data_IF_748535504980
#
_entry.id   IF_748535504980
#
_cell.length_a   1.000
_cell.length_b   1.000
_cell.length_c   1.000
_cell.angle_alpha   90.00
_cell.angle_beta   90.00
_cell.angle_gamma   90.00
#
_symmetry.space_group_name_H-M   'P 1'
#
loop_
_entity.id
_entity.type
_entity.pdbx_description
1 polymer ?
#
# COMPACT_ATOMS: atom_id res chain seq x y z
N UNK A 1 -5.64 16.52 -43.14
CA UNK A 1 -4.61 17.37 -42.77
C UNK A 1 -3.64 16.67 -41.87
N UNK A 2 -2.07 16.55 -42.54
CA UNK A 2 -1.76 15.64 -41.27
C UNK A 2 -0.84 16.15 -40.45
N UNK A 3 -1.05 16.01 -39.00
CA UNK A 3 -0.02 15.72 -38.16
C UNK A 3 -0.27 14.73 -37.21
N UNK A 4 1.14 13.89 -38.13
CA UNK A 4 1.91 12.96 -37.23
C UNK A 4 2.28 13.35 -35.78
N UNK A 5 1.69 12.79 -34.86
CA UNK A 5 2.61 13.21 -34.07
C UNK A 5 2.80 12.01 -32.62
N UNK A 6 3.92 11.80 -32.33
CA UNK A 6 4.61 10.83 -31.02
C UNK A 6 3.49 10.11 -29.97
N UNK A 7 3.86 9.00 -29.84
CA UNK A 7 3.58 8.42 -28.42
C UNK A 7 4.82 7.71 -27.77
N UNK A 8 4.99 7.82 -26.39
CA UNK A 8 5.94 7.29 -25.93
C UNK A 8 5.63 6.70 -24.60
N UNK A 9 6.67 5.89 -23.41
CA UNK A 9 7.17 4.55 -23.41
C UNK A 9 7.62 3.45 -22.83
N UNK A 10 7.44 2.47 -22.68
CA UNK A 10 7.17 1.12 -21.64
C UNK A 10 8.37 0.88 -20.63
N UNK A 11 7.72 0.87 -19.45
CA UNK A 11 8.61 0.87 -17.87
C UNK A 11 10.03 -0.11 -18.10
N UNK A 12 11.25 0.05 -18.17
CA UNK A 12 12.01 -0.92 -17.94
C UNK A 12 12.96 -0.81 -16.63
N UNK A 13 13.62 -2.05 -16.95
CA UNK A 13 14.19 -2.05 -15.45
C UNK A 13 15.56 -2.97 -16.17
N UNK A 14 16.70 -1.62 -16.04
CA UNK A 14 18.25 -2.25 -15.84
C UNK A 14 18.99 -2.57 -14.94
N UNK A 15 19.55 -3.88 -15.35
CA UNK A 15 20.36 -4.46 -14.66
C UNK A 15 21.70 -4.29 -15.39
N UNK A 16 22.40 -3.18 -14.49
CA UNK A 16 24.16 -2.66 -14.49
C UNK A 16 24.80 -4.15 -14.02
N UNK A 17 25.52 -4.68 -15.12
CA UNK A 17 26.54 -5.32 -14.01
C UNK A 17 27.83 -4.96 -14.75
N UNK A 18 28.76 -4.25 -13.74
CA UNK A 18 30.28 -3.43 -14.11
C UNK A 18 30.54 -2.99 -15.96
N UNK A 19 29.83 -1.33 -15.81
CA UNK A 19 29.79 -0.91 -16.92
C UNK A 19 29.56 -1.40 -18.51
N UNK A 20 28.81 -2.25 -18.15
CA UNK A 20 28.51 -3.06 -19.67
C UNK A 20 26.74 -2.76 -19.42
N UNK A 21 26.54 -1.99 -20.62
CA UNK A 21 24.82 -1.97 -20.62
C UNK A 21 24.46 -3.39 -21.60
N UNK A 22 23.61 -4.07 -20.53
CA UNK A 22 22.72 -5.28 -21.39
C UNK A 22 21.59 -4.27 -22.25
N UNK A 23 21.29 -4.62 -23.73
CA UNK A 23 20.30 -3.97 -24.51
C UNK A 23 19.03 -4.27 -23.79
N UNK A 24 18.04 -3.43 -24.10
CA UNK A 24 16.84 -3.17 -23.06
C UNK A 24 15.61 -4.44 -24.28
N UNK A 25 15.66 -4.77 -25.28
CA UNK A 25 15.20 -6.03 -25.84
C UNK A 25 14.67 -7.18 -25.61
N UNK A 26 15.71 -7.57 -23.99
CA UNK A 26 15.20 -8.94 -23.49
C UNK A 26 14.40 -8.89 -22.66
N UNK A 27 14.00 -7.44 -21.46
CA UNK A 27 13.49 -7.20 -20.59
C UNK A 27 12.19 -7.10 -20.06
N UNK A 28 11.09 -7.30 -20.91
CA UNK A 28 9.79 -6.90 -20.98
C UNK A 28 9.39 -8.14 -19.83
N UNK A 29 9.58 -8.53 -19.36
CA UNK A 29 8.98 -9.16 -18.22
C UNK A 29 9.76 -9.81 -16.90
N UNK A 30 11.29 -8.98 -16.86
CA UNK A 30 12.03 -9.32 -15.57
C UNK A 30 11.83 -8.16 -14.79
N UNK A 31 10.84 -8.61 -13.50
CA UNK A 31 10.56 -7.82 -12.40
C UNK A 31 11.77 -7.10 -11.18
N UNK A 32 12.09 -7.75 -10.62
CA UNK A 32 13.40 -7.50 -10.06
C UNK A 32 14.51 -8.59 -10.24
N UNK A 33 15.61 -7.61 -9.76
CA UNK A 33 16.72 -7.80 -9.02
C UNK A 33 16.50 -8.12 -7.79
N UNK A 34 17.49 -9.72 -7.16
CA UNK A 34 17.11 -10.13 -5.73
C UNK A 34 18.46 -10.63 -5.55
N UNK A 35 19.16 -9.80 -4.16
CA UNK A 35 20.39 -10.19 -3.42
C UNK A 35 19.88 -11.07 -2.47
N UNK A 36 21.44 -12.08 -1.89
CA UNK A 36 21.27 -12.57 -0.47
C UNK A 36 20.07 -12.00 0.92
N UNK A 37 20.48 -10.77 0.71
CA UNK A 37 20.42 -9.67 1.75
C UNK A 37 18.52 -10.35 1.70
N UNK A 38 18.20 -10.02 0.42
CA UNK A 38 16.62 -9.99 0.08
C UNK A 38 16.09 -11.10 0.66
N UNK A 39 16.62 -11.85 -0.11
CA UNK A 39 16.54 -13.78 0.18
C UNK A 39 16.71 -13.80 1.87
N UNK A 40 16.70 -13.27 2.67
CA UNK A 40 16.89 -13.40 4.06
C UNK A 40 15.89 -12.45 4.92
N UNK A 41 14.96 -11.37 3.94
CA UNK A 41 14.40 -10.97 4.58
C UNK A 41 12.31 -11.62 3.90
N UNK A 42 11.82 -12.19 5.10
CA UNK A 42 10.80 -12.48 5.26
C UNK A 42 9.48 -12.14 4.47
N UNK A 43 9.31 -11.04 4.32
CA UNK A 43 8.71 -10.53 3.70
C UNK A 43 8.64 -10.67 2.02
N UNK A 44 9.98 -10.97 1.79
CA UNK A 44 10.18 -10.82 0.22
C UNK A 44 9.66 -12.80 -0.51
N UNK A 45 10.31 -13.70 0.40
CA UNK A 45 9.42 -14.95 0.66
C UNK A 45 8.23 -14.78 1.00
N UNK A 46 7.44 -14.17 1.53
CA UNK A 46 5.76 -14.06 1.70
C UNK A 46 5.45 -13.95 0.01
N UNK A 47 6.09 -12.71 -0.57
CA UNK A 47 5.63 -12.11 -1.48
C UNK A 47 5.92 -13.22 -2.47
N UNK A 48 7.02 -14.21 -2.45
CA UNK A 48 7.03 -15.08 -3.61
C UNK A 48 6.33 -16.11 -3.85
N UNK A 49 6.26 -16.73 -1.86
CA UNK A 49 4.69 -17.49 -2.41
C UNK A 49 3.55 -17.18 -2.75
N UNK A 50 2.87 -15.98 -2.67
CA UNK A 50 2.03 -15.45 -3.32
C UNK A 50 2.17 -15.17 -4.87
N UNK A 51 3.34 -14.59 -5.58
CA UNK A 51 3.44 -14.05 -6.57
C UNK A 51 2.87 -15.70 -8.04
N UNK A 52 2.88 -16.90 -8.01
CA UNK A 52 2.19 -17.80 -8.74
C UNK A 52 0.56 -17.38 -8.52
N UNK A 53 0.09 -16.83 -7.62
CA UNK A 53 -1.61 -16.70 -7.63
C UNK A 53 -1.73 -15.45 -8.04
N UNK A 54 -1.50 -14.62 -7.85
CA UNK A 54 -1.65 -13.09 -8.50
C UNK A 54 -0.99 -13.03 -9.62
N UNK A 55 -0.23 -13.10 -10.16
CA UNK A 55 0.64 -13.49 -11.46
C UNK A 55 1.73 -14.22 -11.83
N UNK A 56 2.81 -14.09 -12.73
CA UNK A 56 3.98 -14.71 -13.07
C UNK A 56 5.10 -13.45 -13.16
N UNK A 57 5.91 -14.27 -11.99
CA UNK A 57 7.16 -12.83 -12.08
C UNK A 57 8.53 -13.90 -12.16
N UNK A 58 9.65 -12.88 -12.90
CA UNK A 58 10.55 -13.50 -13.21
C UNK A 58 11.69 -12.89 -12.37
N UNK A 59 12.63 -13.37 -11.72
CA UNK A 59 13.47 -12.74 -11.10
C UNK A 59 14.76 -13.00 -10.65
N UNK A 60 15.75 -11.87 -11.26
CA UNK A 60 17.12 -12.86 -11.01
C UNK A 60 17.68 -12.50 -9.91
N UNK A 61 18.34 -13.50 -9.34
CA UNK A 61 18.96 -13.89 -7.84
C UNK A 61 20.60 -13.91 -7.93
N UNK A 62 20.58 -12.63 -7.19
CA UNK A 62 22.31 -12.68 -7.37
C UNK A 62 23.62 -13.14 -6.19
N UNK A 63 23.82 -14.50 -6.68
CA UNK A 63 24.38 -15.39 -6.03
C UNK A 63 26.09 -15.45 -5.81
N UNK A 64 26.03 -14.09 -5.32
CA UNK A 64 27.31 -13.62 -5.03
C UNK A 64 28.23 -14.25 -3.89
N UNK A 65 27.35 -14.72 -3.07
CA UNK A 65 28.16 -15.52 -1.75
C UNK A 65 28.46 -14.33 -0.98
N UNK A 66 28.18 -13.27 -1.30
CA UNK A 66 28.64 -12.20 0.36
C UNK A 66 27.37 -11.29 0.65
N UNK A 67 27.50 -11.00 1.80
CA UNK A 67 26.81 -10.07 2.80
C UNK A 67 27.96 -9.24 3.14
N UNK A 68 26.90 -8.07 4.14
CA UNK A 68 27.93 -7.07 4.74
C UNK A 68 28.98 -7.48 5.71
N UNK A 69 28.78 -8.72 6.34
CA UNK A 69 29.12 -9.32 7.56
C UNK A 69 29.57 -9.82 7.16
N UNK A 70 30.09 -10.25 5.96
CA UNK A 70 30.92 -11.71 4.86
C UNK A 70 30.46 -12.56 4.29
N UNK A 71 31.16 -13.82 4.66
CA UNK A 71 31.07 -14.89 4.53
C UNK A 71 29.52 -15.24 4.66
N UNK A 72 28.05 -15.77 3.78
CA UNK A 72 27.15 -15.68 3.96
C UNK A 72 26.35 -16.87 5.20
N UNK A 73 27.90 -17.80 5.15
CA UNK A 73 27.58 -19.27 5.82
C UNK A 73 27.44 -18.97 7.45
N UNK A 74 27.98 -17.98 8.11
CA UNK A 74 27.92 -17.62 9.32
C UNK A 74 26.43 -17.27 9.52
N UNK A 75 25.46 -16.79 8.64
CA UNK A 75 24.04 -16.00 9.19
C UNK A 75 22.63 -17.17 8.12
N UNK A 76 23.24 -17.35 6.53
CA UNK A 76 22.22 -18.31 5.64
C UNK A 76 23.24 -19.37 5.01
N UNK A 77 22.50 -20.66 5.42
CA UNK A 77 22.73 -21.79 4.79
C UNK A 77 21.51 -22.18 3.64
N UNK A 78 20.53 -21.61 3.81
CA UNK A 78 19.12 -22.42 2.99
C UNK A 78 19.26 -21.85 1.94
N UNK A 79 19.32 -23.77 1.23
CA UNK A 79 19.02 -23.94 0.17
C UNK A 79 17.38 -23.20 -0.67
N UNK A 80 18.16 -21.89 -1.34
CA UNK A 80 17.42 -21.11 -1.96
C UNK A 80 16.63 -21.68 -3.42
N UNK A 81 17.25 -23.00 -4.13
CA UNK A 81 16.47 -23.51 -4.95
C UNK A 81 15.54 -24.29 -4.55
N UNK A 82 15.49 -25.13 -3.69
CA UNK A 82 14.35 -26.08 -3.13
C UNK A 82 13.38 -25.15 -2.20
N UNK A 83 13.63 -24.07 -1.69
CA UNK A 83 13.13 -23.22 -1.20
C UNK A 83 12.13 -22.72 -2.70
N UNK A 84 12.18 -22.04 -3.77
CA UNK A 84 11.52 -21.63 -4.75
C UNK A 84 10.60 -22.88 -4.91
N UNK A 85 11.69 -23.59 -5.58
CA UNK A 85 10.75 -25.09 -5.86
C UNK A 85 9.39 -25.66 -5.34
N UNK A 86 9.67 -25.62 -3.43
CA UNK A 86 8.54 -25.84 -3.06
C UNK A 86 7.16 -24.66 -2.85
N UNK A 87 7.55 -23.39 -3.36
CA UNK A 87 7.15 -22.46 -3.58
C UNK A 87 6.29 -22.33 -4.85
N UNK A 88 6.50 -23.75 -5.56
CA UNK A 88 6.43 -24.25 -6.96
C UNK A 88 6.50 -23.29 -8.38
N UNK A 89 7.88 -22.73 -8.03
CA UNK A 89 8.33 -21.75 -9.10
C UNK A 89 9.34 -22.50 -9.95
N UNK A 90 9.89 -22.26 -11.13
CA UNK A 90 10.71 -22.68 -12.27
C UNK A 90 12.06 -22.24 -11.61
N UNK A 91 12.79 -23.31 -11.53
CA UNK A 91 14.47 -22.38 -10.81
C UNK A 91 15.83 -22.88 -11.92
N UNK A 92 16.07 -21.88 -12.62
CA UNK A 92 17.26 -22.03 -13.80
C UNK A 92 18.16 -21.86 -13.14
N UNK A 93 19.45 -22.49 -12.87
CA UNK A 93 20.77 -21.79 -12.14
C UNK A 93 22.08 -21.54 -13.47
N UNK A 94 22.40 -20.58 -13.66
CA UNK A 94 23.20 -20.01 -14.68
C UNK A 94 24.83 -19.93 -13.70
N UNK A 95 25.53 -21.13 -13.90
CA UNK A 95 26.97 -21.45 -13.28
C UNK A 95 27.75 -20.02 -14.09
N UNK A 96 28.52 -19.40 -13.47
CA UNK A 96 30.13 -18.32 -13.47
C UNK A 96 29.58 -17.60 -14.86
N UNK A 97 28.91 -16.17 -14.28
CA UNK A 97 28.25 -15.37 -15.18
C UNK A 97 28.54 -14.12 -15.23
N UNK A 98 29.86 -14.31 -14.63
CA UNK A 98 30.63 -12.68 -15.29
C UNK A 98 30.82 -12.38 -16.13
N UNK A 99 30.71 -13.21 -17.13
CA UNK A 99 31.05 -13.04 -18.71
C UNK A 99 29.72 -13.55 -19.74
N UNK A 100 29.05 -14.01 -19.12
CA UNK A 100 27.82 -15.12 -19.57
C UNK A 100 26.61 -14.60 -20.04
N UNK A 101 27.10 -13.56 -20.55
CA UNK A 101 25.76 -13.04 -21.35
C UNK A 101 24.82 -13.99 -22.02
N UNK A 102 25.08 -14.53 -22.90
CA UNK A 102 24.26 -15.77 -23.58
C UNK A 102 23.84 -16.60 -22.83
N UNK A 103 24.09 -17.35 -21.90
CA UNK A 103 23.50 -17.89 -20.82
C UNK A 103 22.56 -17.13 -20.12
N UNK A 104 22.32 -16.22 -19.80
CA UNK A 104 21.44 -15.24 -18.89
C UNK A 104 20.36 -15.11 -20.01
N UNK A 105 20.64 -14.72 -21.45
CA UNK A 105 19.69 -14.56 -22.25
C UNK A 105 18.87 -15.87 -22.88
N UNK A 106 19.34 -16.93 -22.61
CA UNK A 106 18.97 -18.18 -22.49
C UNK A 106 18.10 -18.63 -21.90
N UNK A 107 18.08 -18.52 -20.33
CA UNK A 107 17.43 -18.58 -18.91
C UNK A 107 16.23 -17.32 -19.23
N UNK A 108 16.63 -16.38 -19.55
CA UNK A 108 15.43 -15.47 -20.45
C UNK A 108 14.28 -15.82 -21.00
N UNK A 109 14.75 -16.36 -22.20
CA UNK A 109 14.40 -17.19 -23.51
C UNK A 109 13.15 -18.19 -22.59
N UNK A 110 13.82 -19.39 -21.73
CA UNK A 110 13.42 -19.89 -21.14
C UNK A 110 11.98 -19.69 -20.26
N UNK A 111 12.47 -19.16 -19.63
CA UNK A 111 11.48 -18.00 -18.54
C UNK A 111 10.37 -17.85 -18.96
N UNK A 112 10.49 -17.13 -20.02
CA UNK A 112 9.25 -16.70 -20.75
C UNK A 112 8.40 -17.41 -21.75
N UNK A 113 9.44 -18.50 -21.16
CA UNK A 113 8.52 -19.40 -22.54
C UNK A 113 7.19 -20.11 -21.03
N UNK A 114 8.06 -20.46 -19.55
CA UNK A 114 6.83 -20.79 -18.52
C UNK A 114 5.95 -20.10 -18.41
N UNK A 115 4.73 -20.84 -18.56
CA UNK A 115 2.95 -19.79 -18.72
C UNK A 115 2.38 -19.91 -17.31
N UNK A 116 3.12 -20.66 -16.40
CA UNK A 116 2.29 -21.19 -15.60
C UNK A 116 3.00 -21.18 -14.17
N UNK A 117 3.95 -20.37 -14.25
CA UNK A 117 5.21 -20.70 -12.74
C UNK A 117 5.92 -19.37 -13.07
N UNK A 118 5.77 -18.68 -11.65
CA UNK A 118 7.04 -17.66 -11.67
C UNK A 118 8.44 -18.44 -11.88
N UNK A 119 9.42 -17.31 -12.96
CA UNK A 119 10.89 -17.86 -12.77
C UNK A 119 11.55 -17.63 -11.62
N UNK A 120 12.52 -18.45 -10.99
CA UNK A 120 14.03 -17.84 -10.32
C UNK A 120 15.02 -17.92 -11.25
N UNK A 121 16.21 -16.99 -11.70
CA UNK A 121 17.17 -17.21 -12.72
C UNK A 121 17.99 -17.15 -11.65
N UNK A 122 18.77 -18.04 -11.15
CA UNK A 122 19.89 -18.28 -9.95
C UNK A 122 21.20 -17.65 -10.97
N UNK A 123 21.80 -16.20 -10.77
CA UNK A 123 23.28 -15.86 -11.72
C UNK A 123 24.15 -16.10 -10.51
N UNK A 124 25.30 -17.09 -10.65
CA UNK A 124 26.36 -17.02 -9.55
C UNK A 124 27.67 -16.00 -10.31
N UNK A 125 27.12 -15.11 -9.43
CA UNK A 125 29.13 -14.57 -9.83
C UNK A 125 29.59 -14.34 -9.01
N UNK A 126 31.12 -13.26 -8.74
CA UNK A 126 32.07 -12.93 -8.21
C UNK A 126 31.23 -11.29 -8.24
N UNK A 127 31.42 -10.99 -6.74
CA UNK A 127 31.10 -9.73 -6.50
C UNK A 127 32.41 -8.88 -6.62
N UNK A 128 32.12 -7.41 -7.31
CA UNK A 128 33.17 -6.80 -7.70
C UNK A 128 34.05 -7.10 -9.03
N UNK A 129 33.55 -8.95 -9.80
CA UNK A 129 34.73 -8.83 -10.70
C UNK A 129 35.13 -7.52 -11.63
N UNK A 130 35.94 -7.91 -12.10
CA UNK A 130 37.19 -7.28 -12.56
C UNK A 130 38.17 -6.34 -11.45
N UNK A 131 37.58 -5.75 -10.20
CA UNK A 131 37.94 -5.28 -9.40
C UNK A 131 39.79 -6.09 -8.34
N UNK A 132 41.09 -5.52 -9.26
CA UNK A 132 42.06 -6.37 -8.61
C UNK A 132 42.49 -6.37 -7.39
N UNK A 133 41.76 -5.64 -6.57
CA UNK A 133 41.89 -5.90 -4.86
C UNK A 133 40.52 -6.00 -3.97
N UNK A 134 39.56 -5.98 -4.46
CA UNK A 134 37.78 -5.86 -3.97
C UNK A 134 37.53 -6.98 -4.43
N UNK A 135 37.56 -7.60 -5.41
CA UNK A 135 36.83 -8.89 -6.21
C UNK A 135 36.64 -9.69 -4.85
N UNK A 136 35.62 -10.42 -4.33
CA UNK A 136 35.24 -11.54 -3.60
C UNK A 136 35.50 -10.74 -2.31
N UNK A 137 35.44 -9.87 -1.97
CA UNK A 137 35.52 -9.15 -0.11
C UNK A 137 34.02 -8.15 -0.23
N UNK A 138 33.94 -8.14 1.04
CA UNK A 138 32.64 -7.11 1.10
C UNK A 138 32.55 -5.82 1.20
N UNK A 139 34.60 -5.58 1.13
CA UNK A 139 34.72 -3.77 0.78
C UNK A 139 34.41 -3.74 -0.21
N UNK A 140 34.00 -4.01 -1.31
CA UNK A 140 33.14 -3.85 -2.76
C UNK A 140 31.48 -3.26 -2.83
N UNK A 141 30.76 -3.51 -1.70
CA UNK A 141 29.72 -3.72 -1.68
C UNK A 141 28.78 -2.19 -1.72
N UNK A 142 29.77 -1.74 -0.37
CA UNK A 142 29.13 -0.05 -0.14
C UNK A 142 29.70 1.08 -1.18
N UNK A 143 30.59 1.12 -2.06
CA UNK A 143 31.46 2.49 -3.37
C UNK A 143 29.84 2.17 -4.14
N UNK A 144 29.54 3.68 -4.48
CA UNK A 144 28.71 4.08 -5.15
C UNK A 144 29.37 4.05 -6.99
N UNK A 145 28.75 3.47 -7.99
CA UNK A 145 28.33 3.77 -9.48
C UNK A 145 27.32 4.43 -9.53
N UNK A 146 27.37 5.70 -10.19
CA UNK A 146 26.19 6.46 -10.16
C UNK A 146 25.39 6.34 -11.58
N UNK A 147 23.91 6.80 -10.98
CA UNK A 147 22.70 6.51 -12.00
C UNK A 147 22.28 7.54 -13.10
N UNK A 148 21.62 7.60 -14.00
CA UNK A 148 20.28 6.64 -14.62
C UNK A 148 20.01 7.07 -16.04
N UNK A 149 18.91 6.72 -16.23
CA UNK A 149 17.36 7.30 -17.10
C UNK A 149 16.26 6.46 -17.92
N UNK A 150 14.99 7.11 -18.11
CA UNK A 150 13.61 6.23 -17.82
C UNK A 150 12.71 6.17 -19.10
N UNK A 151 11.57 5.26 -19.33
CA UNK A 151 10.80 5.37 -20.34
C UNK A 151 9.37 4.79 -19.52
N UNK A 152 7.86 5.90 -19.89
CA UNK A 152 6.67 4.94 -19.72
C UNK A 152 5.43 4.64 -20.89
N UNK A 153 4.55 3.81 -20.45
CA UNK A 153 3.24 3.10 -21.24
C UNK A 153 2.18 3.81 -21.83
N UNK A 154 1.50 3.27 -22.74
CA UNK A 154 0.31 3.90 -23.76
C UNK A 154 -1.14 3.19 -23.64
N UNK A 155 -2.22 4.02 -24.10
CA UNK A 155 -3.11 3.96 -23.41
C UNK A 155 -4.42 3.48 -24.43
N UNK A 156 -5.38 3.17 -23.81
CA UNK A 156 -7.26 3.07 -23.77
C UNK A 156 -8.03 3.53 -23.09
N UNK A 157 -9.22 4.33 -23.35
CA UNK A 157 -9.51 5.33 -23.08
C UNK A 157 -10.13 5.14 -21.27
N UNK A 158 -10.63 3.86 -21.27
CA UNK A 158 -11.03 4.00 -19.70
C UNK A 158 -9.18 3.43 -19.12
N UNK A 159 -8.38 2.97 -19.57
CA UNK A 159 -7.35 2.51 -19.44
C UNK A 159 -6.64 4.11 -19.25
N UNK A 160 -6.56 5.14 -19.43
CA UNK A 160 -6.56 6.38 -19.77
C UNK A 160 -7.16 6.94 -18.21
N UNK A 161 -8.37 6.77 -17.86
CA UNK A 161 -8.67 7.41 -16.71
C UNK A 161 -8.09 6.65 -15.70
N UNK A 162 -8.35 5.68 -15.56
CA UNK A 162 -7.37 4.13 -14.58
C UNK A 162 -6.11 5.14 -14.31
N UNK A 163 -5.56 5.51 -15.68
CA UNK A 163 -3.74 5.81 -15.79
C UNK A 163 -3.88 7.03 -15.39
N UNK A 164 -4.43 8.17 -15.79
CA UNK A 164 -4.62 9.52 -15.43
C UNK A 164 -5.01 9.45 -14.10
N UNK A 165 -5.58 8.82 -13.09
CA UNK A 165 -6.13 8.42 -12.35
C UNK A 165 -7.38 9.79 -12.07
N UNK A 166 -8.14 10.06 -13.39
CA UNK A 166 -9.46 11.02 -13.31
C UNK A 166 -10.37 10.13 -12.63
N UNK A 167 -10.86 10.80 -11.49
CA UNK A 167 -12.25 10.56 -11.39
C UNK A 167 -13.42 11.13 -11.77
N UNK A 168 -14.24 9.73 -12.08
CA UNK A 168 -15.62 10.62 -12.63
C UNK A 168 -16.13 11.03 -12.18
N UNK A 169 -17.05 12.14 -12.80
CA UNK A 169 -17.55 13.46 -12.02
C UNK A 169 -18.53 12.94 -11.19
N UNK A 170 -18.85 13.51 -10.16
CA UNK A 170 -19.95 13.22 -8.65
C UNK A 170 -19.60 12.11 -8.30
N UNK A 171 -18.46 11.14 -8.65
CA UNK A 171 -18.51 9.80 -8.25
C UNK A 171 -18.95 10.03 -6.88
N UNK A 172 -18.24 10.88 -5.68
CA UNK A 172 -18.71 11.16 -4.37
C UNK A 172 -20.58 11.12 -3.83
N UNK A 173 -21.12 11.21 -4.90
CA UNK A 173 -22.55 10.96 -4.73
C UNK A 173 -22.82 9.64 -4.34
N UNK A 174 -22.30 8.60 -4.52
CA UNK A 174 -22.44 7.32 -4.56
C UNK A 174 -22.50 6.76 -2.90
N UNK A 175 -21.48 7.42 -2.19
CA UNK A 175 -21.25 7.56 -1.06
C UNK A 175 -22.90 7.54 -0.06
N UNK A 176 -23.12 6.02 0.54
CA UNK A 176 -24.00 6.60 1.71
C UNK A 176 -23.92 7.83 2.78
N UNK A 177 -24.89 8.45 2.85
CA UNK A 177 -25.06 9.55 3.87
C UNK A 177 -26.24 8.75 4.63
N UNK A 178 -25.70 9.13 6.52
CA UNK A 178 -26.55 8.70 7.53
C UNK A 178 -27.17 9.93 8.59
N UNK A 179 -28.14 9.55 9.03
CA UNK A 179 -28.80 10.14 10.31
C UNK A 179 -29.16 9.89 11.24
N UNK A 180 -28.98 10.76 12.26
CA UNK A 180 -29.29 10.28 14.16
C UNK A 180 -30.39 9.08 14.42
N UNK A 181 -31.35 8.92 13.48
CA UNK A 181 -32.57 8.38 13.38
C UNK A 181 -31.49 6.49 12.93
N UNK A 182 -30.42 6.69 11.82
CA UNK A 182 -30.02 5.69 11.59
C UNK A 182 -29.49 4.07 12.57
N UNK A 183 -29.46 3.27 12.44
CA UNK A 183 -29.13 2.03 13.71
C UNK A 183 -27.61 2.33 14.32
N UNK A 184 -27.32 2.24 15.28
CA UNK A 184 -25.53 2.10 15.68
C UNK A 184 -25.23 1.17 15.10
N UNK A 185 -23.91 1.17 14.69
CA UNK A 185 -23.22 0.59 14.01
C UNK A 185 -21.60 0.80 14.06
N UNK A 186 -20.98 -0.22 13.50
CA UNK A 186 -19.00 -0.30 13.72
C UNK A 186 -18.70 0.09 12.56
N UNK A 187 -17.56 0.95 12.38
CA UNK A 187 -17.41 1.58 11.87
C UNK A 187 -16.47 0.86 10.65
N UNK A 188 -16.45 0.05 11.03
CA UNK A 188 -15.95 -1.03 9.69
C UNK A 188 -16.93 -1.80 9.30
N UNK A 189 -17.87 -2.22 9.72
CA UNK A 189 -19.34 -2.20 8.48
C UNK A 189 -19.34 -1.17 7.72
N UNK A 190 -19.34 0.11 7.92
CA UNK A 190 -19.56 1.39 7.42
C UNK A 190 -18.57 1.52 6.70
N UNK A 191 -17.52 0.93 6.78
CA UNK A 191 -16.28 0.72 5.73
C UNK A 191 -16.77 0.09 4.86
N UNK A 192 -17.03 -1.13 4.93
CA UNK A 192 -17.44 -1.84 3.93
C UNK A 192 -18.60 -1.28 2.74
N UNK A 193 -19.43 -0.67 3.45
CA UNK A 193 -20.33 -0.13 2.79
C UNK A 193 -19.55 1.33 1.89
N UNK A 194 -19.20 2.15 2.70
CA UNK A 194 -18.29 2.71 1.63
C UNK A 194 -17.47 2.57 0.68
N UNK A 195 -16.97 1.49 0.69
CA UNK A 195 -15.94 1.01 -0.36
C UNK A 195 -16.92 0.01 -1.38
N UNK A 196 -17.75 -0.43 -0.88
CA UNK A 196 -18.37 -1.01 -2.05
C UNK A 196 -19.45 -0.38 -2.89
N UNK A 197 -20.12 0.89 -2.43
CA UNK A 197 -21.10 2.06 -2.87
C UNK A 197 -20.31 2.52 -4.15
N UNK A 198 -19.00 2.83 -4.10
CA UNK A 198 -18.95 3.74 -5.76
C UNK A 198 -17.83 3.06 -6.48
N UNK A 199 -18.33 1.42 -6.46
CA UNK A 199 -17.54 0.16 -7.34
C UNK A 199 -18.03 0.26 -8.67
N UNK A 200 -19.14 0.53 -8.92
CA UNK A 200 -20.02 1.04 -10.59
C UNK A 200 -19.12 1.99 -10.78
N UNK A 201 -18.55 2.82 -10.29
CA UNK A 201 -18.02 4.47 -11.16
C UNK A 201 -16.11 3.82 -11.25
N UNK A 202 -15.98 3.51 -9.72
CA UNK A 202 -14.25 3.40 -9.14
C UNK A 202 -13.96 2.36 -10.30
N UNK A 203 -13.95 2.19 -11.28
CA UNK A 203 -13.43 1.19 -12.67
C UNK A 203 -12.19 -0.16 -11.69
N UNK A 204 -11.08 1.13 -10.82
CA UNK A 204 -9.27 1.18 -10.91
C UNK A 204 -9.29 0.52 -9.55
N UNK A 205 -10.41 -0.03 -8.74
CA UNK A 205 -10.35 0.04 -6.99
C UNK A 205 -10.29 -1.56 -7.29
N UNK A 206 -8.93 -2.05 -6.51
CA UNK A 206 -8.68 -3.40 -5.97
C UNK A 206 -8.43 -3.25 -4.30
N UNK A 207 -9.06 -4.42 -3.89
CA UNK A 207 -9.62 -4.61 -2.27
C UNK A 207 -8.51 -5.76 -2.11
N UNK A 208 -8.43 -5.73 -0.58
CA UNK A 208 -7.74 -7.39 -0.39
C UNK A 208 -7.61 -7.51 1.46
N UNK A 209 -7.56 -8.12 1.74
CA UNK A 209 -6.90 -8.70 3.39
C UNK A 209 -6.28 -9.38 3.24
N UNK A 210 -5.33 -9.42 4.92
CA UNK A 210 -4.71 -10.16 5.43
C UNK A 210 -5.55 -11.43 6.36
N UNK A 211 -5.77 -12.50 5.47
CA UNK A 211 -6.60 -13.84 5.91
C UNK A 211 -7.87 -13.24 6.93
N UNK A 212 -8.05 -11.99 7.12
CA UNK A 212 -9.32 -11.12 8.08
C UNK A 212 -9.82 -10.56 6.83
N UNK A 213 -10.04 -10.80 5.67
CA UNK A 213 -10.60 -9.93 4.92
C UNK A 213 -11.84 -10.08 4.93
N UNK A 214 -13.00 -10.62 6.10
CA UNK A 214 -14.46 -10.94 6.08
C UNK A 214 -14.15 -10.12 7.66
N UNK A 215 -13.42 -10.40 8.40
CA UNK A 215 -13.31 -9.55 9.89
C UNK A 215 -13.29 -8.01 9.86
N UNK A 216 -11.95 -7.60 8.60
CA UNK A 216 -12.00 -6.49 8.29
C UNK A 216 -12.91 -5.80 7.53
N UNK A 217 -13.88 -6.88 7.08
CA UNK A 217 -15.15 -6.41 6.24
C UNK A 217 -14.38 -5.58 4.56
N UNK A 218 -13.23 -5.55 4.10
CA UNK A 218 -12.62 -5.02 3.16
C UNK A 218 -13.12 -5.51 1.81
N UNK A 219 -14.12 -6.99 1.58
CA UNK A 219 -14.30 -7.29 0.26
C UNK A 219 -15.70 -6.95 -0.42
N UNK A 220 -14.88 -6.72 -1.81
CA UNK A 220 -15.90 -6.03 -2.49
C UNK A 220 -16.83 -6.77 -2.85
N UNK A 221 -18.10 -7.14 -2.52
CA UNK A 221 -19.17 -7.75 -2.60
C UNK A 221 -19.44 -8.43 -4.29
N UNK A 222 -19.53 -7.76 -4.67
CA UNK A 222 -19.62 -7.43 -6.50
C UNK A 222 -18.62 -8.69 -7.27
N UNK A 223 -17.24 -8.62 -6.48
CA UNK A 223 -16.25 -9.02 -7.30
C UNK A 223 -15.67 -10.74 -6.63
N UNK A 224 -15.24 -11.57 -7.05
CA UNK A 224 -14.58 -12.60 -6.68
C UNK A 224 -13.12 -12.30 -6.45
N UNK A 225 -12.14 -13.46 -6.23
CA UNK A 225 -10.79 -13.20 -5.90
C UNK A 225 -10.04 -13.65 -6.82
N UNK A 226 -8.89 -12.62 -7.02
CA UNK A 226 -7.93 -12.87 -8.20
C UNK A 226 -7.10 -14.25 -8.27
N UNK A 227 -7.17 -15.10 -8.77
CA UNK A 227 -6.62 -16.64 -9.20
C UNK A 227 -6.39 -16.84 -10.28
N UNK A 228 -5.38 -17.96 -10.71
CA UNK A 228 -5.17 -18.05 -11.46
C UNK A 228 -5.86 -18.14 -13.24
N UNK A 229 -7.08 -18.32 -12.82
CA UNK A 229 -8.03 -18.49 -13.53
C UNK A 229 -9.15 -17.11 -13.70
N UNK A 230 -8.90 -16.63 -13.23
CA UNK A 230 -10.29 -15.59 -13.01
C UNK A 230 -9.44 -14.36 -12.30
N UNK A 231 -8.14 -13.76 -13.36
CA UNK A 231 -7.25 -12.31 -12.77
C UNK A 231 -8.33 -11.13 -13.24
N UNK A 232 -9.48 -11.23 -13.51
CA UNK A 232 -9.73 -10.08 -13.86
C UNK A 232 -10.60 -9.59 -12.23
N UNK A 233 -10.53 -10.48 -11.48
CA UNK A 233 -11.46 -10.13 -9.82
C UNK A 233 -10.37 -9.32 -9.00
N UNK A 234 -11.02 -8.71 -8.12
CA UNK A 234 -10.71 -7.70 -7.42
C UNK A 234 -10.45 -8.08 -5.59
N UNK A 235 -10.30 -8.51 -5.16
CA UNK A 235 -10.35 -9.47 -3.91
C UNK A 235 -9.15 -9.99 -3.96
N UNK A 236 -7.99 -9.44 -3.54
CA UNK A 236 -6.44 -10.18 -3.21
C UNK A 236 -6.53 -10.67 -1.90
N UNK A 237 -6.79 -12.06 -2.14
CA UNK A 237 -6.37 -12.39 -0.82
C UNK A 237 -4.75 -12.66 -0.37
N UNK A 238 -3.83 -11.95 0.69
CA UNK A 238 -3.04 -11.81 0.92
C UNK A 238 -2.17 -12.80 1.92
N UNK A 239 -3.47 -13.59 2.64
CA UNK A 239 -2.93 -14.36 3.32
C UNK A 239 -2.54 -14.02 4.81
N UNK A 240 -2.10 -14.83 6.21
CA UNK A 240 -1.23 -14.00 6.98
C UNK A 240 0.03 -13.30 6.68
N UNK A 241 0.20 -12.46 6.23
CA UNK A 241 1.44 -11.39 5.50
C UNK A 241 1.33 -10.00 5.19
N UNK A 242 1.19 -9.50 6.43
CA UNK A 242 0.98 -7.81 6.92
C UNK A 242 2.06 -7.11 5.97
N UNK A 243 3.03 -7.54 6.06
CA UNK A 243 4.63 -6.94 5.24
C UNK A 243 4.84 -7.41 3.84
N UNK A 244 3.85 -8.31 3.59
CA UNK A 244 4.31 -8.86 1.87
C UNK A 244 3.02 -8.24 1.21
N UNK A 245 2.32 -7.23 2.08
CA UNK A 245 0.35 -6.89 1.43
C UNK A 245 1.51 -5.78 1.05
N UNK A 246 1.79 -5.12 2.07
CA UNK A 246 2.06 -3.49 1.78
C UNK A 246 3.48 -3.84 0.63
N UNK A 247 4.40 -4.44 0.97
CA UNK A 247 5.15 -4.04 -0.39
C UNK A 247 4.68 -4.70 -1.45
N UNK A 248 4.00 -5.60 -1.74
CA UNK A 248 2.90 -5.91 -2.82
C UNK A 248 2.15 -4.31 -3.53
N UNK A 249 1.13 -3.96 -2.37
CA UNK A 249 0.58 -2.23 -2.76
C UNK A 249 2.11 -1.56 -3.09
N UNK A 250 2.82 -1.44 -3.10
CA UNK A 250 3.88 -0.73 -3.21
C UNK A 250 4.63 0.47 -2.26
N UNK A 251 3.82 0.03 -1.13
CA UNK A 251 4.52 0.69 0.15
C UNK A 251 4.70 0.34 1.70
N UNK A 252 5.55 0.01 1.58
CA UNK A 252 5.78 0.13 3.13
C UNK A 252 5.66 1.02 3.51
N UNK A 253 4.45 1.40 4.74
CA UNK A 253 4.02 2.65 5.43
C UNK A 253 5.41 3.71 5.45
N UNK A 254 6.76 3.42 5.89
CA UNK A 254 7.32 4.20 6.31
C UNK A 254 8.83 4.66 4.96
N UNK A 255 8.94 3.74 4.22
CA UNK A 255 9.75 3.59 3.04
C UNK A 255 9.15 4.64 2.02
N UNK A 256 7.91 4.12 1.84
CA UNK A 256 7.30 5.04 0.38
C UNK A 256 6.29 5.86 0.76
N UNK A 257 5.84 5.95 2.14
CA UNK A 257 5.43 7.66 2.25
C UNK A 257 5.94 8.57 1.64
N UNK A 258 7.29 8.75 1.02
CA UNK A 258 7.76 10.06 -0.44
C UNK A 258 7.93 9.46 -1.49
N UNK A 259 6.71 8.29 -1.98
CA UNK A 259 6.89 7.60 -2.93
C UNK A 259 5.64 8.25 -3.91
N UNK A 260 4.45 8.50 -3.18
CA UNK A 260 3.06 9.35 -4.09
C UNK A 260 2.11 7.88 -3.82
N UNK A 261 2.25 7.03 -3.15
CA UNK A 261 1.47 5.67 -4.23
C UNK A 261 0.03 6.17 -3.11
N UNK A 262 -0.66 5.89 -3.94
CA UNK A 262 -2.31 5.71 -3.59
C UNK A 262 -2.46 4.00 -3.19
N UNK A 263 -2.47 4.10 -1.53
CA UNK A 263 -2.83 3.33 -0.63
C UNK A 263 -3.98 3.44 0.29
N UNK A 264 -4.51 3.03 0.35
CA UNK A 264 -5.99 3.05 1.21
C UNK A 264 -5.67 1.91 2.42
N UNK A 265 -5.18 1.76 3.75
CA UNK A 265 -5.30 0.74 5.00
C UNK A 265 -6.24 0.62 5.36
N UNK A 266 -7.00 0.04 5.24
CA UNK A 266 -7.70 -0.31 6.53
C UNK A 266 -7.68 -0.78 7.91
N UNK A 267 -7.43 -0.39 8.82
CA UNK A 267 -7.14 -0.41 9.95
C UNK A 267 -8.28 -0.49 10.79
N UNK A 268 -8.91 -1.86 11.06
CA UNK A 268 -9.94 -2.68 12.02
C UNK A 268 -9.41 -2.28 13.57
N UNK A 269 -10.54 -2.63 14.54
CA UNK A 269 -9.95 -3.14 16.02
C UNK A 269 -9.05 -1.85 16.77
N UNK A 270 -9.60 -0.66 16.24
CA UNK A 270 -8.61 0.91 17.19
C UNK A 270 -8.12 1.19 18.30
N UNK A 271 -8.82 -0.13 19.21
CA UNK A 271 -8.70 0.71 20.45
C UNK A 271 -8.87 -0.40 21.53
N UNK A 272 -9.00 0.08 22.88
CA UNK A 272 -8.87 -0.98 24.31
C UNK A 272 -10.32 -1.68 23.96
N UNK A 273 -11.37 -1.19 23.16
CA UNK A 273 -12.96 -1.32 23.11
C UNK A 273 -12.85 -3.19 22.22
N UNK A 274 -11.73 -3.77 21.75
CA UNK A 274 -11.65 -4.79 21.51
C UNK A 274 -12.29 -5.86 22.36
N UNK A 275 -11.83 -5.62 23.87
CA UNK A 275 -12.34 -6.25 25.22
C UNK A 275 -11.44 -7.69 24.89
N UNK A 276 -12.36 -8.56 24.72
CA UNK A 276 -11.57 -10.21 25.10
C UNK A 276 -10.57 -10.40 24.96
N UNK A 277 -10.27 -10.01 23.35
CA UNK A 277 -8.47 -10.34 22.82
C UNK A 277 -7.32 -9.83 23.31
N UNK A 278 -7.24 -8.87 24.72
CA UNK A 278 -6.40 -8.33 25.58
C UNK A 278 -5.35 -7.89 24.76
N UNK A 279 -4.52 -6.84 25.47
CA UNK A 279 -3.48 -6.20 25.19
C UNK A 279 -2.71 -6.10 24.16
N UNK A 280 -2.16 -7.64 23.55
CA UNK A 280 -1.09 -8.03 22.42
C UNK A 280 -1.97 -7.48 21.12
N UNK A 281 -3.55 -6.76 21.31
CA UNK A 281 -3.89 -6.70 20.14
C UNK A 281 -5.02 -5.11 20.01
N UNK A 282 -4.67 -4.51 21.29
CA UNK A 282 -4.89 -3.46 21.41
C UNK A 282 -4.54 -1.88 21.26
N UNK A 283 -4.33 -1.44 20.48
CA UNK A 283 -3.40 -0.42 20.05
C UNK A 283 -3.50 0.82 20.99
N UNK A 284 -2.25 1.29 21.25
CA UNK A 284 -1.99 2.56 22.45
C UNK A 284 -1.45 3.30 21.49
N UNK A 285 -0.27 3.26 21.25
CA UNK A 285 1.09 3.97 20.44
C UNK A 285 0.58 4.47 18.59
N UNK A 286 -0.40 3.13 18.35
CA UNK A 286 -0.55 3.46 17.07
C UNK A 286 -0.66 4.43 16.13
N UNK A 287 -1.78 4.98 16.66
CA UNK A 287 -2.42 6.56 15.78
C UNK A 287 -1.47 7.74 16.22
N UNK A 288 -0.64 7.58 17.12
CA UNK A 288 0.45 9.36 17.41
C UNK A 288 1.78 8.28 16.47
N UNK A 289 2.01 7.22 16.45
CA UNK A 289 3.29 6.64 15.14
C UNK A 289 2.78 7.12 14.29
N UNK A 290 1.79 6.85 13.32
CA UNK A 290 1.15 7.32 12.15
C UNK A 290 1.47 8.80 11.87
N UNK A 291 0.61 9.62 12.94
CA UNK A 291 0.76 11.03 12.51
C UNK A 291 1.94 11.69 12.44
N UNK A 292 2.95 10.78 13.43
CA UNK A 292 3.91 11.76 13.41
C UNK A 292 5.13 11.47 12.15
N UNK A 293 4.26 10.24 11.32
CA UNK A 293 5.18 9.76 10.11
C UNK A 293 4.76 10.86 9.06
N UNK A 294 6.01 11.90 8.40
CA UNK A 294 5.66 11.96 7.14
C UNK A 294 4.96 11.67 6.02
N UNK A 295 4.01 12.60 5.25
CA UNK A 295 3.17 12.41 4.53
C UNK A 295 2.25 11.24 4.38
N UNK A 296 1.93 10.79 5.81
CA UNK A 296 0.88 9.84 6.02
C UNK A 296 -0.57 10.64 6.35
N UNK A 297 -1.85 10.32 5.82
CA UNK A 297 -3.12 10.35 5.96
C UNK A 297 -3.68 9.47 7.17
N UNK A 298 -3.73 10.03 8.27
CA UNK A 298 -4.36 8.95 9.57
C UNK A 298 -5.77 9.88 9.66
N UNK A 299 -7.02 9.02 9.37
CA UNK A 299 -7.85 9.28 9.69
C UNK A 299 -8.74 7.88 10.53
N UNK A 300 -9.80 8.69 11.54
CA UNK A 300 -10.53 8.18 12.97
C UNK A 300 -11.85 8.46 12.72
N UNK A 301 -12.83 8.48 11.89
CA UNK A 301 -14.08 8.44 12.03
C UNK A 301 -14.45 7.38 13.00
N UNK A 302 -16.09 9.05 13.66
CA UNK A 302 -17.10 8.28 14.55
C UNK A 302 -17.85 7.35 14.03
N UNK A 303 -18.39 7.67 12.95
CA UNK A 303 -19.84 6.91 12.32
C UNK A 303 -19.80 7.26 11.15
N UNK A 304 -21.19 6.87 10.48
CA UNK A 304 -21.41 6.91 8.90
C UNK A 304 -21.00 7.92 8.29
N UNK A 305 -21.10 9.01 9.05
CA UNK A 305 -21.48 10.59 7.89
C UNK A 305 -19.32 10.89 7.67
N UNK A 306 -19.44 10.35 9.28
CA UNK A 306 -17.41 10.46 8.92
C UNK A 306 -16.58 9.73 8.14
N UNK A 307 -16.90 8.37 8.51
CA UNK A 307 -16.61 7.18 7.90
C UNK A 307 -16.60 7.44 5.98
N UNK A 308 -17.69 8.00 5.65
CA UNK A 308 -17.90 8.32 4.34
C UNK A 308 -16.92 9.73 3.80
N UNK A 309 -17.17 10.29 4.47
CA UNK A 309 -16.53 11.71 4.39
C UNK A 309 -14.56 11.05 4.23
N UNK A 310 -14.60 9.97 5.36
CA UNK A 310 -13.07 9.89 5.19
C UNK A 310 -12.67 8.99 4.13
N UNK A 311 -13.95 8.18 3.15
CA UNK A 311 -13.67 7.58 1.96
C UNK A 311 -13.59 8.35 1.17
N UNK A 312 -14.49 9.44 0.62
CA UNK A 312 -14.08 10.78 0.02
C UNK A 312 -12.67 11.29 -0.30
N UNK A 313 -12.15 11.63 1.18
CA UNK A 313 -11.06 12.59 1.32
C UNK A 313 -9.57 11.59 0.87
N UNK A 314 -9.76 9.81 1.18
CA UNK A 314 -8.85 9.00 0.70
C UNK A 314 -8.64 8.50 -0.85
N UNK A 315 -9.93 8.22 -1.17
CA UNK A 315 -10.00 8.35 -2.90
C UNK A 315 -9.68 9.41 -3.99
N UNK A 316 -9.74 10.51 -3.32
CA UNK A 316 -9.25 12.23 -3.54
C UNK A 316 -7.81 12.55 -3.66
N UNK A 317 -7.33 12.01 -2.21
CA UNK A 317 -6.08 11.85 -2.11
C UNK A 317 -5.17 10.35 -2.74
N UNK A 318 -4.36 11.31 -3.77
CA UNK A 318 -3.64 10.12 -4.86
C UNK A 318 -1.90 10.21 -4.51
N UNK A 319 -1.95 10.98 -3.32
CA UNK A 319 -0.62 11.84 -3.21
C UNK A 319 0.25 10.93 -1.81
N UNK A 320 -0.77 10.32 -1.20
CA UNK A 320 -0.61 10.22 0.28
C UNK A 320 -0.72 8.83 0.91
N UNK A 321 -0.42 8.16 1.35
CA UNK A 321 -1.11 6.76 1.55
C UNK A 321 -1.76 7.22 2.79
N UNK A 322 -3.40 7.07 2.86
CA UNK A 322 -3.90 7.25 3.85
C UNK A 322 -4.59 5.73 4.89
N UNK A 323 -4.60 6.13 5.90
CA UNK A 323 -4.86 5.00 6.82
C UNK A 323 -6.42 5.01 7.77
N UNK A 324 -7.24 4.35 7.84
CA UNK A 324 -8.20 4.40 8.45
C UNK A 324 -8.48 3.20 9.24
N UNK A 325 -8.60 4.13 10.69
CA UNK A 325 -8.37 3.43 12.04
C UNK A 325 -9.95 3.41 12.44
N UNK A 326 -10.55 2.25 12.38
CA UNK A 326 -11.91 1.56 12.66
C UNK A 326 -12.31 0.78 13.70
N UNK A 327 -13.62 1.40 14.35
CA UNK A 327 -14.10 0.82 15.37
C UNK A 327 -14.73 -0.60 15.04
N UNK A 328 -15.11 -1.21 16.09
CA UNK A 328 -15.35 -2.85 16.29
C UNK A 328 -16.53 -2.96 17.30
N UNK A 329 -16.91 -2.40 17.83
CA UNK A 329 -17.69 -1.52 18.52
C UNK A 329 -18.70 -0.56 18.11
N UNK A 330 -20.00 -1.18 18.47
CA UNK A 330 -21.41 -0.24 17.65
C UNK A 330 -20.96 1.50 18.31
N UNK A 331 -21.46 2.07 17.42
CA UNK A 331 -21.24 3.47 17.64
C UNK A 331 -22.08 4.47 16.96
N UNK A 332 -23.42 5.17 17.58
CA UNK A 332 -24.91 5.86 17.23
C UNK A 332 -24.09 6.36 16.37
N UNK A 333 -25.05 7.46 15.04
CA UNK A 333 -24.56 8.47 14.26
C UNK A 333 -25.29 9.81 15.40
N UNK A 334 -23.90 10.35 14.89
CA UNK A 334 -23.96 11.57 15.79
C UNK A 334 -24.58 12.96 15.26
N UNK A 335 -25.85 13.64 15.78
CA UNK A 335 -26.49 14.69 15.17
C UNK A 335 -24.73 16.09 14.94
N UNK A 336 -24.89 16.49 13.90
CA UNK A 336 -23.41 17.40 13.33
C UNK A 336 -22.41 16.97 12.98
N UNK A 337 -22.48 15.49 12.46
CA UNK A 337 -21.44 14.91 11.77
C UNK A 337 -21.88 15.45 10.53
N UNK A 338 -21.29 15.12 9.30
CA UNK A 338 -21.46 15.63 7.76
C UNK A 338 -19.91 15.14 7.29
N UNK A 339 -20.22 14.72 5.76
CA UNK A 339 -19.14 14.29 4.69
C UNK A 339 -18.30 15.36 4.61
N UNK A 340 -18.42 16.05 4.39
CA UNK A 340 -18.17 17.08 3.73
C UNK A 340 -17.20 18.09 4.95
N UNK A 341 -17.61 17.35 5.91
CA UNK A 341 -16.43 17.90 7.02
C UNK A 341 -15.35 17.65 7.62
N UNK A 342 -15.13 16.27 7.07
CA UNK A 342 -14.24 15.45 7.24
C UNK A 342 -12.84 15.53 6.31
N UNK A 343 -13.24 17.34 5.30
CA UNK A 343 -12.13 17.97 4.58
C UNK A 343 -11.24 19.07 5.19
N UNK A 344 -11.72 19.19 6.49
CA UNK A 344 -11.71 20.18 7.40
C UNK A 344 -10.66 19.53 8.71
N UNK A 345 -9.50 19.73 9.47
CA UNK A 345 -8.71 19.47 10.46
C UNK A 345 -9.72 18.83 11.55
N UNK A 346 -10.66 19.92 11.80
CA UNK A 346 -11.90 19.56 12.30
C UNK A 346 -12.79 20.38 12.41
N UNK A 347 -13.73 19.86 12.84
CA UNK A 347 -15.07 20.51 12.83
C UNK A 347 -16.10 20.41 14.72
N UNK A 348 -16.91 21.24 14.39
CA UNK A 348 -17.63 21.63 15.69
C UNK A 348 -18.92 21.15 14.90
N UNK A 349 -19.11 19.72 16.33
CA UNK A 349 -20.63 18.68 16.25
C UNK A 349 -22.00 19.48 17.02
N UNK A 350 -21.21 20.12 18.13
CA UNK A 350 -22.15 20.68 19.02
C UNK A 350 -21.82 22.08 19.81
N UNK A 351 -22.05 22.66 19.96
CA UNK A 351 -22.62 23.96 20.45
C UNK A 351 -23.45 24.53 21.27
N UNK A 352 -23.50 24.67 22.43
CA UNK A 352 -24.40 24.84 23.32
C UNK A 352 -24.65 25.97 24.54
N UNK A 353 -23.61 26.97 23.37
CA UNK A 353 -23.38 28.17 24.09
C UNK A 353 -23.77 29.46 23.23
N UNK A 354 -24.87 30.09 24.16
CA UNK A 354 -25.61 31.32 23.13
C UNK A 354 -25.01 31.99 22.44
N UNK A 355 -24.08 31.29 21.39
CA UNK A 355 -22.51 32.53 20.86
C UNK A 355 -21.68 33.28 22.20
N UNK A 356 -21.65 32.65 23.43
CA UNK A 356 -20.42 32.69 23.86
C UNK A 356 -19.78 31.98 23.81
N UNK A 357 -18.12 32.98 24.17
CA UNK A 357 -17.03 32.54 24.15
C UNK A 357 -16.79 30.80 25.47
N UNK A 358 -16.37 29.70 24.52
CA UNK A 358 -16.54 28.52 25.54
C UNK A 358 -15.82 28.82 26.84
N UNK A 359 -15.72 28.36 27.52
CA UNK A 359 -14.80 28.05 28.84
C UNK A 359 -13.76 26.68 28.66
N UNK A 360 -14.29 25.56 28.29
CA UNK A 360 -13.88 24.33 27.73
C UNK A 360 -14.29 24.25 26.28
N UNK A 361 -13.53 24.00 25.82
CA UNK A 361 -13.96 22.94 24.47
C UNK A 361 -12.84 21.47 24.49
N UNK A 362 -14.04 20.46 24.41
CA UNK A 362 -13.79 19.13 24.21
C UNK A 362 -13.48 18.64 22.84
N UNK A 363 -12.28 17.80 22.73
CA UNK A 363 -11.54 17.62 21.25
C UNK A 363 -12.09 15.71 21.60
N UNK A 364 -13.27 15.27 20.90
CA UNK A 364 -12.85 13.78 20.24
C UNK A 364 -12.22 13.27 19.39
N UNK A 365 -12.01 11.92 18.93
CA UNK A 365 -12.04 11.34 17.86
C UNK A 365 -12.36 9.74 17.99
N UNK A 366 -12.97 9.57 17.03
CA UNK A 366 -13.51 7.96 16.65
C UNK A 366 -14.02 7.71 18.08
N UNK A 367 -14.59 6.57 18.08
CA UNK A 367 -15.07 6.69 19.59
C UNK A 367 -15.18 6.99 21.05
N UNK A 368 -14.34 7.88 21.14
CA UNK A 368 -13.98 8.86 22.24
C UNK A 368 -14.81 9.89 22.00
N UNK A 369 -15.56 10.21 20.65
CA UNK A 369 -16.14 11.52 20.11
C UNK A 369 -17.63 11.26 21.00
N UNK A 370 -17.92 10.12 20.64
CA UNK A 370 -19.72 9.61 21.65
C UNK A 370 -19.74 10.19 23.07
N UNK A 371 -18.24 9.70 23.72
CA UNK A 371 -18.18 10.40 25.06
C UNK A 371 -18.01 11.49 25.27
N UNK A 372 -17.44 12.84 24.68
CA UNK A 372 -17.76 14.07 24.77
C UNK A 372 -18.99 14.61 24.13
N UNK A 373 -19.69 14.06 23.72
CA UNK A 373 -20.93 14.63 23.12
C UNK A 373 -21.84 14.92 23.88
N UNK A 374 -21.76 14.04 25.00
CA UNK A 374 -23.21 13.85 25.97
C UNK A 374 -22.85 15.07 27.40
N UNK A 375 -21.53 15.77 27.03
CA UNK A 375 -21.25 16.94 27.83
C UNK A 375 -21.86 18.08 27.94
N UNK A 376 -22.49 18.57 26.73
CA UNK A 376 -23.25 19.42 26.57
C UNK A 376 -22.55 20.94 26.39
N UNK A 377 -21.48 20.33 26.00
CA UNK A 377 -20.38 21.72 25.91
C UNK A 377 -19.95 21.91 24.51
N UNK A 378 -19.20 22.76 23.79
CA UNK A 378 -18.62 23.12 22.58
C UNK A 378 -17.39 21.85 22.59
N UNK A 379 -17.89 20.51 21.69
CA UNK A 379 -17.52 19.79 20.92
C UNK A 379 -16.97 19.55 19.68
N UNK A 380 -15.67 19.37 19.44
CA UNK A 380 -14.84 19.23 18.18
C UNK A 380 -14.42 17.87 18.07
N UNK A 381 -15.12 17.38 16.55
CA UNK A 381 -14.28 16.39 15.63
C UNK A 381 -13.52 16.23 15.26
N UNK A 382 -12.22 15.63 15.92
CA UNK A 382 -10.73 15.96 14.88
C UNK A 382 -10.79 14.35 14.14
N UNK A 383 -11.30 14.35 12.87
CA UNK A 383 -11.09 13.13 12.24
C UNK A 383 -9.75 12.69 12.01
N UNK A 384 -9.22 13.87 11.36
CA UNK A 384 -7.45 13.84 10.68
C UNK A 384 -6.71 15.25 11.83
N UNK A 385 -5.73 14.89 11.56
CA UNK A 385 -4.77 15.66 12.16
C UNK A 385 -4.37 17.12 10.87
N UNK A 386 -4.05 16.01 10.15
CA UNK A 386 -2.81 16.64 9.15
C UNK A 386 -3.64 17.03 7.90
N UNK A 387 -5.18 16.26 7.32
CA UNK A 387 -5.38 17.04 6.35
C UNK A 387 -6.51 17.91 6.70
N UNK A 388 -5.95 18.82 5.86
CA UNK A 388 -6.40 20.48 5.43
C UNK A 388 -7.02 20.93 3.97
N UNK A 389 -7.57 20.83 3.33
CA UNK A 389 -8.04 21.81 2.37
C UNK A 389 -8.75 22.63 1.81
N UNK A 390 -9.86 22.96 3.18
CA UNK A 390 -10.59 23.73 3.55
C UNK A 390 -10.84 24.45 4.92
N UNK A 391 -10.07 24.82 5.51
CA UNK A 391 -9.80 25.39 6.97
C UNK A 391 -10.34 27.11 6.01
N UNK A 392 -11.06 27.60 7.11
CA UNK A 392 -11.04 29.24 7.32
C UNK A 392 -9.55 29.60 7.64
N UNK A 393 -8.82 31.04 7.26
CA UNK A 393 -7.43 31.50 7.39
C UNK A 393 -7.46 31.67 9.12
N UNK A 394 -8.27 32.13 9.87
CA UNK A 394 -8.88 31.93 11.77
C UNK A 394 -9.53 30.65 12.07
N UNK A 395 -9.20 29.41 11.74
CA UNK A 395 -9.92 28.21 12.31
C UNK A 395 -9.10 27.90 13.58
N UNK A 396 -7.60 28.08 13.68
CA UNK A 396 -6.60 28.26 15.07
C UNK A 396 -7.35 29.31 16.40
N UNK A 397 -7.84 30.70 15.63
CA UNK A 397 -8.13 31.62 16.33
C UNK A 397 -9.50 32.04 16.62
N UNK A 398 -10.45 31.06 15.71
CA UNK A 398 -12.23 30.60 15.90
C UNK A 398 -12.27 29.57 16.93
N UNK A 399 -11.63 28.87 17.45
CA UNK A 399 -11.58 28.45 18.42
C UNK A 399 -11.29 28.99 19.93
N UNK A 400 -10.09 29.76 19.55
CA UNK A 400 -9.94 30.76 20.97
C UNK A 400 -11.29 32.02 20.99
N UNK A 401 -12.17 31.72 19.88
CA UNK A 401 -13.55 32.85 20.36
C UNK A 401 -14.61 32.19 20.22
#
# INVERSE_FOLDING_TARGET
MRLQNHPLPTLELVLEFNGTTISTDVVERANSGLSMGCATMGHILYNEGIANVVGLALVLYDDNHISIDGDPEIVFTANIDQHFEALRWHVIQVKNENTGYVEIRAAIKEAKAIKHKSTLIKVTITIGFGSPSKANSYSVHASALGAKEPLHVFEAAELKAIITGKLPAGWAKALPTYTPENPANVTRNLSQQNLNAPLKVLLGLLSGGVDLASSLMTLLKSYGDPQKNTIEERNVRFGVREHGMRAICNVAIRIYAPCKAKVIYVLTHDSIRLREDGPTRQPIEHLASFRAMPNILMLCPVDGNETAGSYKVVVVNRKTPSILALSSQKLTQLLGTFIDEVEKKGHIISDNLSGNKPGVILIGIGSELEIVVVMLLRVVSFVSWVYETKQPPNFETAQNS
#
